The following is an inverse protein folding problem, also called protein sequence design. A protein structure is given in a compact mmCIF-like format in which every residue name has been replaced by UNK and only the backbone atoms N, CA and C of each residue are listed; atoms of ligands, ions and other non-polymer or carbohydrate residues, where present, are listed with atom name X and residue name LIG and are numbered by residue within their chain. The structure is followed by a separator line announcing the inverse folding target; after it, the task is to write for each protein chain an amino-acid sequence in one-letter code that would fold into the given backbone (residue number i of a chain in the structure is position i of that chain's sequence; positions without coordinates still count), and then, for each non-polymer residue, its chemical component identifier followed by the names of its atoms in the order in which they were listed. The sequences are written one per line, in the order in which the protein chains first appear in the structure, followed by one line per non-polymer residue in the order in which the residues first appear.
data_IF_908903909003
#
_entry.id   IF_908903909003
#
_cell.length_a   1.000
_cell.length_b   1.000
_cell.length_c   1.000
_cell.angle_alpha   90.00
_cell.angle_beta   90.00
_cell.angle_gamma   90.00
#
_symmetry.space_group_name_H-M   'P 1'
#
loop_
_entity.id
_entity.type
_entity.pdbx_description
1 polymer ?
#
# COMPACT_ATOMS: atom_id res chain seq x y z
N UNK A 1 -36.26 8.57 -32.96
CA UNK A 1 -36.27 7.77 -31.72
C UNK A 1 -35.64 6.25 -31.23
N UNK A 2 -34.49 6.56 -32.80
CA UNK A 2 -34.11 4.95 -32.72
C UNK A 2 -32.05 4.89 -32.55
N UNK A 3 -31.62 6.25 -31.96
CA UNK A 3 -30.44 5.69 -32.15
C UNK A 3 -29.49 5.47 -30.24
N UNK A 4 -30.92 6.32 -29.76
CA UNK A 4 -30.86 6.01 -28.33
C UNK A 4 -31.13 4.85 -27.62
N UNK A 5 -32.04 4.04 -27.98
CA UNK A 5 -32.40 2.53 -27.62
C UNK A 5 -30.68 1.94 -27.95
N UNK A 6 -29.98 2.38 -28.99
CA UNK A 6 -28.74 1.07 -29.47
C UNK A 6 -27.94 1.58 -28.12
N UNK A 7 -27.87 2.65 -27.79
CA UNK A 7 -26.95 3.30 -27.04
C UNK A 7 -26.69 2.97 -25.59
N UNK A 8 -27.71 3.11 -25.01
CA UNK A 8 -28.21 2.46 -23.66
C UNK A 8 -27.56 1.11 -23.28
N UNK A 9 -27.87 -0.57 -24.42
CA UNK A 9 -27.31 -1.66 -23.96
C UNK A 9 -25.83 -1.32 -24.47
N UNK A 10 -25.21 -0.47 -25.11
CA UNK A 10 -23.67 -0.80 -25.01
C UNK A 10 -22.67 -0.41 -24.04
N UNK A 11 -23.52 0.91 -22.92
CA UNK A 11 -23.03 1.21 -22.28
C UNK A 11 -22.69 0.29 -20.63
N UNK A 12 -23.42 -0.80 -20.98
CA UNK A 12 -24.24 -1.68 -19.53
C UNK A 12 -22.70 -3.20 -20.06
N UNK A 13 -22.44 -3.29 -20.91
CA UNK A 13 -21.35 -4.16 -21.36
C UNK A 13 -19.87 -3.67 -20.63
N UNK A 14 -19.85 -2.43 -20.28
CA UNK A 14 -18.52 -2.19 -19.74
C UNK A 14 -18.44 -2.70 -18.25
N UNK A 15 -18.65 -3.81 -18.12
CA UNK A 15 -18.70 -4.60 -16.80
C UNK A 15 -17.03 -4.01 -16.37
N UNK A 16 -17.00 -3.36 -15.37
CA UNK A 16 -16.24 -2.88 -14.09
C UNK A 16 -14.99 -3.89 -14.56
N UNK A 17 -13.79 -3.38 -15.49
CA UNK A 17 -12.57 -3.52 -15.09
C UNK A 17 -11.67 -3.21 -14.69
N UNK A 18 -11.61 -2.68 -12.80
CA UNK A 18 -11.03 -1.72 -12.36
C UNK A 18 -9.99 -2.64 -11.85
N UNK A 19 -9.07 -2.74 -12.26
CA UNK A 19 -7.43 -3.31 -11.62
C UNK A 19 -6.82 -2.33 -10.74
N UNK A 20 -6.43 -3.20 -9.74
CA UNK A 20 -5.36 -2.63 -8.69
C UNK A 20 -4.04 -1.69 -9.52
N UNK A 21 -3.88 -0.74 -9.54
CA UNK A 21 -2.59 0.09 -9.99
C UNK A 21 -1.73 0.26 -8.54
N UNK A 22 -0.51 -0.55 -8.49
CA UNK A 22 0.24 -0.34 -7.53
C UNK A 22 1.63 0.03 -8.25
N UNK A 23 2.52 0.94 -7.17
CA UNK A 23 4.27 0.69 -7.62
C UNK A 23 4.73 -0.25 -7.40
N UNK A 24 5.73 -1.02 -8.52
CA UNK A 24 6.54 -2.37 -8.15
C UNK A 24 8.17 -1.41 -8.29
N UNK A 25 8.63 -1.57 -6.84
CA UNK A 25 10.17 -1.02 -6.96
C UNK A 25 10.74 -1.15 -5.35
N UNK A 26 11.92 -1.34 -5.41
CA UNK A 26 12.98 -1.31 -4.08
C UNK A 26 13.90 -0.33 -3.86
N UNK A 27 13.97 0.10 -3.03
CA UNK A 27 14.78 1.56 -2.54
C UNK A 27 16.12 1.39 -2.43
N UNK A 28 16.69 0.12 -3.13
CA UNK A 28 18.35 0.25 -3.96
C UNK A 28 17.52 0.62 -5.02
N UNK A 29 16.89 0.41 -5.98
CA UNK A 29 17.04 1.55 -7.14
C UNK A 29 16.50 2.75 -7.04
N UNK A 30 17.19 3.95 -7.84
CA UNK A 30 17.14 4.95 -7.88
C UNK A 30 15.79 5.52 -8.15
N UNK A 31 15.40 6.25 -6.75
CA UNK A 31 13.73 7.22 -7.15
C UNK A 31 12.73 6.32 -6.50
N UNK A 32 13.01 5.32 -6.06
CA UNK A 32 11.88 4.48 -5.03
C UNK A 32 12.27 4.76 -3.51
N UNK A 33 13.59 5.58 -3.32
CA UNK A 33 13.71 5.70 -1.71
C UNK A 33 12.33 6.53 -1.23
N UNK A 34 12.74 7.37 0.10
CA UNK A 34 12.09 8.72 0.11
C UNK A 34 13.19 9.80 0.37
N UNK A 35 12.79 10.95 -1.08
CA UNK A 35 11.44 11.23 -1.13
C UNK A 35 11.21 9.79 -2.70
N UNK A 36 10.05 9.75 -2.86
CA UNK A 36 9.78 8.59 -3.91
C UNK A 36 9.43 9.45 -5.24
N UNK A 37 9.96 9.09 -6.65
CA UNK A 37 9.78 9.45 -7.54
C UNK A 37 8.78 9.24 -8.24
N UNK A 38 7.48 8.83 -8.08
CA UNK A 38 6.50 7.89 -8.76
C UNK A 38 6.68 8.16 -10.51
N UNK A 39 6.67 9.58 -11.26
CA UNK A 39 7.15 9.52 -12.64
C UNK A 39 8.25 8.68 -13.13
N UNK A 40 9.17 8.05 -12.16
CA UNK A 40 9.78 7.19 -12.79
C UNK A 40 9.70 5.62 -12.83
N UNK A 41 8.47 5.14 -11.74
CA UNK A 41 8.35 4.00 -12.07
C UNK A 41 6.99 3.83 -12.61
N UNK A 42 6.52 2.79 -13.72
CA UNK A 42 5.41 2.77 -13.81
C UNK A 42 4.47 1.77 -13.28
N UNK A 43 2.93 2.16 -12.50
CA UNK A 43 2.10 1.01 -12.22
C UNK A 43 1.97 -0.03 -12.76
N UNK A 44 1.99 -1.13 -12.01
CA UNK A 44 1.32 -2.42 -12.28
C UNK A 44 0.19 -2.86 -12.18
N UNK A 45 -0.63 -3.39 -12.85
CA UNK A 45 -1.67 -4.11 -12.66
C UNK A 45 -1.48 -5.48 -11.54
N UNK A 46 -2.40 -5.14 -10.11
CA UNK A 46 -1.75 -6.89 -9.75
C UNK A 46 -2.79 -7.86 -10.21
N UNK A 47 -2.25 -9.15 -9.77
CA UNK A 47 -2.77 -10.42 -10.37
C UNK A 47 -4.04 -10.98 -9.90
N UNK A 48 -4.45 -10.47 -8.62
CA UNK A 48 -5.39 -10.36 -7.57
C UNK A 48 -7.05 -9.70 -7.78
N UNK A 49 -7.81 -10.47 -7.44
CA UNK A 49 -8.89 -9.12 -7.36
C UNK A 49 -9.35 -8.50 -5.87
N UNK A 50 -8.81 -9.33 -4.94
CA UNK A 50 -8.34 -8.70 -3.75
C UNK A 50 -7.34 -8.42 -2.97
N UNK A 51 -6.42 -7.89 -4.60
CA UNK A 51 -5.42 -7.50 -4.53
C UNK A 51 -5.18 -6.37 -3.35
N UNK A 52 -4.33 -5.71 -2.66
CA UNK A 52 -4.02 -4.21 -2.35
C UNK A 52 -2.41 -3.98 -2.23
N UNK A 53 -2.15 -2.74 -2.28
CA UNK A 53 -0.66 -2.19 -2.69
C UNK A 53 0.05 -2.07 -1.17
N UNK A 54 0.89 -2.67 -1.39
CA UNK A 54 1.86 -2.95 0.17
C UNK A 54 3.13 -2.14 -0.26
N UNK A 55 3.64 -1.17 1.04
CA UNK A 55 4.89 -0.42 1.48
C UNK A 55 5.58 -1.50 2.57
N UNK A 56 6.29 -1.84 2.64
CA UNK A 56 6.98 -2.26 3.50
C UNK A 56 8.37 -1.74 3.68
N UNK A 57 8.72 -1.40 4.86
CA UNK A 57 9.75 -0.71 5.41
C UNK A 57 10.50 -1.05 6.13
N UNK A 58 11.98 -1.66 5.76
CA UNK A 58 12.79 -2.76 6.67
C UNK A 58 13.51 -1.82 7.29
N UNK A 59 14.04 -1.61 8.35
CA UNK A 59 14.89 -1.09 9.11
C UNK A 59 16.25 -1.59 9.86
N UNK A 60 17.24 -1.39 9.47
CA UNK A 60 18.86 -1.74 10.55
C UNK A 60 19.35 -0.27 10.73
N UNK A 61 19.38 -0.11 12.12
CA UNK A 61 20.33 0.72 12.77
C UNK A 61 19.56 2.37 11.94
N UNK A 62 19.95 2.98 11.22
CA UNK A 62 20.27 4.00 10.44
C UNK A 62 19.69 3.88 8.92
N UNK A 63 19.79 2.23 7.92
CA UNK A 63 19.63 2.20 7.02
C UNK A 63 18.76 1.52 7.14
N UNK A 64 17.53 2.46 5.86
CA UNK A 64 15.66 1.58 5.59
C UNK A 64 16.02 1.25 4.38
N UNK A 65 15.34 -0.01 4.07
CA UNK A 65 14.91 -0.19 2.75
C UNK A 65 13.83 -0.04 2.83
N UNK A 66 13.32 0.07 1.40
CA UNK A 66 11.89 0.27 1.08
C UNK A 66 11.20 -0.50 -0.11
N UNK A 67 10.20 -1.82 0.47
CA UNK A 67 9.75 -2.37 -0.58
C UNK A 67 8.40 -2.02 -1.47
N UNK A 68 7.90 -1.22 -2.65
CA UNK A 68 6.74 -1.30 -2.68
C UNK A 68 5.97 -2.40 -3.62
N UNK A 69 5.15 -2.72 -3.85
CA UNK A 69 4.58 -4.42 -4.31
C UNK A 69 2.98 -3.96 -4.01
N UNK A 70 2.51 -5.39 -4.82
CA UNK A 70 1.50 -5.83 -4.81
C UNK A 70 1.33 -6.97 -3.33
N UNK A 71 0.43 -7.20 -2.89
CA UNK A 71 0.68 -8.04 -1.70
C UNK A 71 0.48 -9.47 -2.22
N UNK A 72 0.17 -9.58 -3.25
CA UNK A 72 0.02 -11.28 -4.09
C UNK A 72 1.25 -11.61 -4.19
N UNK A 73 1.83 -10.36 -4.37
CA UNK A 73 3.34 -10.63 -4.91
C UNK A 73 4.59 -11.24 -4.03
N UNK A 74 4.17 -10.44 -2.62
CA UNK A 74 5.14 -10.76 -1.33
C UNK A 74 4.68 -12.05 -0.37
N UNK A 75 3.36 -12.09 -0.50
CA UNK A 75 2.49 -12.95 0.49
C UNK A 75 3.10 -14.62 0.30
N UNK A 76 3.86 -15.02 -1.26
CA UNK A 76 4.23 -16.29 -1.12
C UNK A 76 5.70 -16.58 -0.47
N UNK A 77 6.36 -15.24 -0.23
CA UNK A 77 7.63 -15.71 0.36
C UNK A 77 8.13 -14.68 1.80
N UNK A 78 6.85 -14.06 2.04
CA UNK A 78 6.81 -13.31 3.50
C UNK A 78 5.64 -14.13 4.81
N UNK A 79 6.25 -14.24 5.76
CA UNK A 79 5.97 -14.76 6.74
C UNK A 79 4.81 -13.60 7.95
N UNK A 80 5.63 -12.97 7.67
CA UNK A 80 5.51 -11.83 8.89
C UNK A 80 4.37 -10.68 7.96
N UNK A 81 3.65 -11.17 7.54
CA UNK A 81 2.46 -10.32 6.98
C UNK A 81 1.25 -10.61 8.50
N UNK A 82 1.27 -8.84 8.59
CA UNK A 82 0.06 -8.42 9.65
C UNK A 82 -1.71 -9.25 9.24
N UNK A 83 -2.24 -9.62 10.37
CA UNK A 83 -3.39 -10.45 10.31
C UNK A 83 -4.31 -9.01 9.73
N UNK A 84 -4.33 -8.16 10.27
CA UNK A 84 -5.21 -6.78 9.84
C UNK A 84 -4.50 -6.45 8.42
N UNK A 85 -5.42 -5.67 7.69
CA UNK A 85 -4.72 -5.37 6.37
C UNK A 85 -5.62 -4.19 5.79
N UNK A 86 -6.39 -3.53 6.99
CA UNK A 86 -6.67 -2.59 6.65
C UNK A 86 -6.04 -1.48 6.28
N UNK A 87 -6.41 -0.43 5.39
CA UNK A 87 -5.37 0.55 4.91
C UNK A 87 -4.56 1.34 6.12
N UNK A 88 -3.52 1.46 6.16
CA UNK A 88 -2.25 2.28 6.96
C UNK A 88 -1.28 1.66 7.34
N UNK A 89 -0.21 1.97 8.21
CA UNK A 89 1.31 1.10 8.37
C UNK A 89 1.09 0.26 10.27
N UNK A 90 1.31 -0.74 9.49
CA UNK A 90 1.27 -1.80 11.31
C UNK A 90 3.03 -2.22 11.25
N UNK A 91 3.21 -2.86 12.66
CA UNK A 91 4.62 -3.32 12.84
C UNK A 91 4.15 -4.87 12.08
N UNK A 92 5.52 -5.74 11.43
CA UNK A 92 4.65 -6.23 11.04
C UNK A 92 4.42 -7.41 11.97
N UNK A 93 3.84 -8.99 11.79
CA UNK A 93 3.64 -10.00 12.48
C UNK A 93 4.89 -10.73 12.96
N UNK A 94 4.95 -11.58 13.78
CA UNK A 94 5.80 -12.56 14.18
C UNK A 94 5.28 -13.65 14.74
N UNK A 95 5.80 -14.80 13.85
CA UNK A 95 5.82 -16.20 13.61
C UNK A 95 6.52 -17.13 14.77
N UNK A 96 6.02 -17.18 16.04
CA UNK A 96 7.03 -18.10 16.84
C UNK A 96 7.48 -19.39 16.29
N UNK A 97 7.33 -20.23 15.60
CA UNK A 97 7.43 -21.55 14.79
C UNK A 97 8.67 -21.41 13.70
N UNK A 98 8.14 -20.06 13.27
CA UNK A 98 9.65 -20.05 12.23
C UNK A 98 10.89 -20.52 11.97
N UNK A 99 11.03 -21.48 11.28
CA UNK A 99 12.44 -21.44 11.09
C UNK A 99 13.25 -22.39 12.44
N UNK A 100 12.62 -22.99 13.32
CA UNK A 100 13.13 -23.22 14.41
C UNK A 100 13.78 -24.01 14.20
N UNK A 101 13.99 -25.14 13.39
CA UNK A 101 14.93 -26.31 12.64
C UNK A 101 15.77 -25.91 11.68
N UNK A 102 16.42 -24.84 11.53
CA UNK A 102 16.90 -24.07 10.60
C UNK A 102 18.14 -23.41 11.09
N UNK A 103 18.61 -24.06 10.92
CA UNK A 103 20.54 -23.19 11.50
C UNK A 103 21.59 -23.11 10.40
N UNK A 104 21.41 -21.65 10.09
CA UNK A 104 22.19 -20.86 8.84
C UNK A 104 22.93 -19.72 9.73
N UNK A 105 24.24 -19.92 8.95
CA UNK A 105 25.56 -18.95 9.62
C UNK A 105 25.62 -17.53 9.34
N UNK A 106 24.56 -17.00 8.27
CA UNK A 106 24.40 -15.79 7.14
C UNK A 106 23.04 -15.10 7.99
N UNK A 107 23.22 -14.64 8.90
CA UNK A 107 21.91 -13.18 8.91
C UNK A 107 21.38 -12.26 7.99
N UNK A 108 21.48 -12.57 6.87
CA UNK A 108 21.16 -11.81 5.76
C UNK A 108 20.17 -12.45 5.10
N UNK A 109 20.15 -13.56 5.21
CA UNK A 109 19.24 -14.90 4.39
C UNK A 109 17.88 -14.47 5.34
N UNK A 110 18.30 -13.68 6.65
CA UNK A 110 16.99 -13.74 7.43
C UNK A 110 15.45 -14.47 7.01
N UNK A 111 15.79 -15.97 7.65
CA UNK A 111 15.44 -16.98 7.57
C UNK A 111 14.36 -17.08 8.73
N UNK A 112 14.63 -16.25 9.77
CA UNK A 112 13.52 -16.34 11.26
C UNK A 112 13.09 -14.43 11.48
N UNK A 113 13.07 -13.72 10.01
CA UNK A 113 12.69 -12.59 10.36
C UNK A 113 13.28 -11.43 11.55
N UNK A 114 14.37 -12.03 11.79
CA UNK A 114 15.39 -11.62 12.87
C UNK A 114 16.35 -10.36 12.72
N UNK A 115 16.65 -10.27 11.19
CA UNK A 115 17.80 -9.39 10.58
C UNK A 115 17.68 -7.94 10.72
N UNK A 116 16.12 -7.51 10.50
CA UNK A 116 16.02 -5.87 10.71
C UNK A 116 15.68 -5.80 11.79
N UNK A 117 15.80 -4.72 12.87
CA UNK A 117 15.69 -4.15 13.80
C UNK A 117 13.79 -3.98 13.57
N UNK A 118 13.45 -3.29 12.74
CA UNK A 118 11.65 -2.95 12.46
C UNK A 118 11.65 -3.37 11.41
N UNK A 119 10.57 -4.21 11.07
CA UNK A 119 9.80 -4.20 9.64
C UNK A 119 7.89 -3.77 10.04
N UNK A 120 7.83 -2.66 9.19
CA UNK A 120 6.79 -2.19 9.27
C UNK A 120 5.89 -2.50 7.92
N UNK A 121 4.40 -2.48 7.97
CA UNK A 121 3.70 -2.72 6.85
C UNK A 121 2.81 -2.11 6.30
N UNK A 122 2.85 -0.90 5.42
CA UNK A 122 1.34 -0.13 4.72
C UNK A 122 0.93 -0.95 3.86
N UNK A 123 -0.90 -1.02 4.15
CA UNK A 123 -1.52 -1.23 3.07
C UNK A 123 -2.26 -0.06 2.89
N UNK A 124 -2.66 -0.09 1.50
CA UNK A 124 -3.33 1.24 0.67
C UNK A 124 -4.33 0.87 -0.45
N UNK A 125 -4.94 0.99 -0.48
CA UNK A 125 -6.15 0.71 -1.59
C UNK A 125 -5.73 1.60 -2.37
N UNK A 126 -5.31 2.79 -2.23
CA UNK A 126 -4.58 3.69 -3.59
C UNK A 126 -3.49 3.96 -3.18
N UNK A 127 -2.92 4.21 -4.27
CA UNK A 127 -1.25 3.83 -4.19
C UNK A 127 -0.75 5.45 -3.71
N UNK A 128 -1.47 6.59 -3.90
CA UNK A 128 -1.12 7.90 -3.15
C UNK A 128 -1.04 8.17 -1.55
N UNK A 129 -1.98 6.91 -0.72
CA UNK A 129 -1.64 6.76 -0.05
C UNK A 129 -0.53 6.07 0.65
N UNK A 130 0.12 4.95 0.00
CA UNK A 130 1.51 4.29 -0.07
C UNK A 130 2.81 5.50 0.07
N UNK A 131 2.58 6.47 -0.56
CA UNK A 131 3.49 7.31 -0.71
C UNK A 131 3.32 8.92 0.27
N UNK A 132 2.25 9.09 0.92
CA UNK A 132 1.98 10.44 1.44
C UNK A 132 1.87 9.99 2.98
N UNK A 133 1.89 8.47 3.16
CA UNK A 133 1.74 8.24 5.02
C UNK A 133 3.18 9.14 5.67
N UNK A 134 3.01 10.67 5.89
CA UNK A 134 3.13 11.00 6.97
C UNK A 134 2.00 10.75 7.93
N UNK A 135 2.03 10.76 9.35
CA UNK A 135 0.82 11.12 10.31
C UNK A 135 0.38 12.45 10.17
N UNK A 136 -0.56 12.15 9.67
CA UNK A 136 -1.57 13.86 8.99
C UNK A 136 -1.85 13.72 10.61
N UNK A 137 -1.69 15.07 11.46
CA UNK A 137 -2.22 15.64 12.34
C UNK A 137 -3.06 16.82 11.25
N UNK A 138 -4.68 16.38 11.56
CA UNK A 138 -6.04 16.83 11.08
C UNK A 138 -6.37 17.97 12.03
N UNK A 139 -5.98 19.52 11.46
CA UNK A 139 -5.74 20.70 12.18
C UNK A 139 -7.40 20.83 12.49
N UNK A 140 -7.92 20.99 13.71
CA UNK A 140 -9.53 21.32 14.41
C UNK A 140 -9.93 21.87 13.64
N UNK A 141 -8.94 23.52 13.18
CA UNK A 141 -9.73 24.72 12.40
C UNK A 141 -10.44 24.44 11.28
N UNK A 142 -9.57 23.16 10.13
CA UNK A 142 -10.56 22.42 9.34
C UNK A 142 -12.10 22.33 9.16
N UNK A 143 -11.87 21.43 10.23
CA UNK A 143 -13.37 21.01 10.24
C UNK A 143 -14.36 22.10 10.65
N UNK A 144 -14.39 23.46 11.44
CA UNK A 144 -14.76 24.05 11.88
C UNK A 144 -15.59 25.18 10.42
N UNK A 145 -14.49 25.45 10.00
CA UNK A 145 -14.57 25.83 8.53
C UNK A 145 -15.46 25.12 7.36
N UNK A 146 -15.79 24.02 7.32
CA UNK A 146 -16.40 23.54 6.96
C UNK A 146 -18.22 23.63 6.78
N UNK A 147 -18.29 22.97 8.35
CA UNK A 147 -19.66 23.13 8.92
C UNK A 147 -20.19 24.60 8.94
N UNK A 148 -19.27 25.75 9.15
CA UNK A 148 -19.42 26.83 8.90
C UNK A 148 -20.35 27.31 7.21
N UNK A 149 -19.75 27.15 6.48
CA UNK A 149 -20.22 27.16 4.72
C UNK A 149 -21.23 26.26 4.59
N UNK A 150 -21.64 24.96 5.36
CA UNK A 150 -23.09 24.54 5.26
C UNK A 150 -24.08 25.24 5.64
N UNK A 151 -23.89 25.31 6.85
CA UNK A 151 -24.70 26.43 8.02
C UNK A 151 -25.34 27.97 7.20
N UNK A 152 -24.38 27.88 6.09
CA UNK A 152 -24.36 29.68 5.54
C UNK A 152 -25.28 29.16 4.72
N UNK A 153 -24.65 28.05 3.49
CA UNK A 153 -25.97 27.75 2.36
C UNK A 153 -27.06 27.40 2.94
N UNK A 154 -27.23 26.80 4.27
CA UNK A 154 -28.84 26.49 4.60
C UNK A 154 -29.55 27.90 4.61
N UNK A 155 -29.10 29.06 4.50
CA UNK A 155 -29.44 30.72 5.30
C UNK A 155 -29.92 31.51 3.83
N UNK A 156 -28.93 31.06 3.20
CA UNK A 156 -29.67 31.31 1.60
C UNK A 156 -30.41 30.67 0.75
#
# INVERSE_FOLDING_TARGET
MNLLFVLLPLISLVSRCSALLCYRCVSTQPGCGTPFKWLWYPSVSCPEEDDICVKIIERKGVEEIITRDCLSSVKSFRTDIPADKYEGCRASAKDPKLANYVNHSIPELDVQRNYYDSVTWCFCYFDHWCNAASAQTISTLTLLSSIGLVLLYKIH
#
